data_IF_170948419951
#
_entry.id   IF_170948419951
#
_cell.length_a   1.000
_cell.length_b   1.000
_cell.length_c   1.000
_cell.angle_alpha   90.00
_cell.angle_beta   90.00
_cell.angle_gamma   90.00
#
_symmetry.space_group_name_H-M   'P 1'
#
loop_
_entity.id
_entity.type
_entity.pdbx_description
1 polymer ?
#
# COMPACT_ATOMS: atom_id res chain seq x y z
N UNK A 1 5.04 12.19 7.52
CA UNK A 1 3.70 11.12 6.98
C UNK A 1 2.68 11.71 7.24
N UNK A 2 2.39 12.15 6.03
CA UNK A 2 0.86 12.62 5.70
C UNK A 2 -0.14 11.21 5.50
N UNK A 3 -1.26 11.67 6.06
CA UNK A 3 -2.66 10.46 5.22
C UNK A 3 -3.40 10.86 4.40
N UNK A 4 -3.36 10.34 3.64
CA UNK A 4 -3.99 10.34 1.92
C UNK A 4 -4.97 9.52 1.86
N UNK A 5 -6.82 9.95 2.50
CA UNK A 5 -7.59 8.62 2.19
C UNK A 5 -8.10 8.91 0.55
N UNK A 6 -8.13 7.05 0.02
CA UNK A 6 -7.94 7.15 -1.36
C UNK A 6 -9.71 6.32 -1.59
N UNK A 7 -10.18 6.41 -2.01
CA UNK A 7 -11.55 5.65 -2.33
C UNK A 7 -10.72 4.94 -3.89
N UNK A 8 -10.63 3.47 -3.77
CA UNK A 8 -10.34 2.20 -4.72
C UNK A 8 -11.66 1.16 -4.48
N UNK A 9 -12.22 1.03 -5.82
CA UNK A 9 -12.79 -0.24 -5.76
C UNK A 9 -13.81 -0.30 -4.48
N UNK A 10 -14.64 0.93 -4.19
CA UNK A 10 -15.95 0.93 -3.12
C UNK A 10 -15.12 0.80 -2.08
N UNK A 11 -13.73 0.97 -1.38
CA UNK A 11 -13.22 0.65 0.03
C UNK A 11 -12.19 1.80 -0.10
N UNK A 12 -11.95 2.33 1.04
CA UNK A 12 -11.54 3.76 1.73
C UNK A 12 -10.21 3.16 2.10
N UNK A 13 -9.15 3.63 1.49
CA UNK A 13 -7.89 3.33 1.94
C UNK A 13 -6.95 4.58 2.28
N UNK A 14 -6.55 4.55 3.66
CA UNK A 14 -5.34 5.02 4.16
C UNK A 14 -4.01 5.15 3.60
N UNK A 15 -3.74 6.06 2.71
CA UNK A 15 -2.25 6.24 2.13
C UNK A 15 -0.89 7.05 3.35
N UNK A 16 -1.10 6.57 4.11
CA UNK A 16 0.44 7.52 5.26
C UNK A 16 1.90 6.98 4.24
N UNK A 17 2.22 8.10 3.65
CA UNK A 17 3.75 8.36 3.21
C UNK A 17 3.95 9.55 3.34
N UNK A 18 5.35 9.92 3.39
CA UNK A 18 5.54 11.21 3.47
C UNK A 18 6.49 11.56 1.86
N UNK A 19 6.72 10.40 1.00
CA UNK A 19 6.90 10.35 -0.36
C UNK A 19 6.29 11.21 -1.31
N UNK A 20 6.51 11.86 -2.52
CA UNK A 20 5.21 12.43 -3.37
C UNK A 20 5.35 11.02 -4.10
N UNK A 21 4.18 10.52 -3.81
CA UNK A 21 4.08 9.73 -5.14
C UNK A 21 2.65 10.09 -6.15
N UNK A 22 2.90 9.70 -7.38
CA UNK A 22 1.98 9.96 -8.54
C UNK A 22 0.80 8.95 -7.90
N UNK A 23 -0.21 9.45 -8.28
CA UNK A 23 -1.37 9.03 -8.67
C UNK A 23 -1.66 7.60 -8.79
N UNK A 24 -0.87 7.56 -10.21
CA UNK A 24 -0.64 6.31 -11.19
C UNK A 24 0.14 5.68 -10.54
N UNK A 25 0.97 5.60 -9.61
CA UNK A 25 2.16 4.86 -9.09
C UNK A 25 1.11 4.25 -7.48
N UNK A 26 0.41 5.29 -6.89
CA UNK A 26 -0.48 4.61 -5.77
C UNK A 26 -1.40 3.90 -6.27
N UNK A 27 -2.10 4.23 -7.41
CA UNK A 27 -3.16 2.73 -8.07
C UNK A 27 -2.44 2.05 -8.36
N UNK A 28 -1.32 1.79 -9.11
CA UNK A 28 -0.91 0.68 -9.32
C UNK A 28 -0.64 -0.56 -7.70
N UNK A 29 0.34 0.58 -7.23
CA UNK A 29 0.34 -0.40 -5.25
C UNK A 29 -0.95 -1.04 -4.69
N UNK A 30 -1.76 -0.05 -5.26
CA UNK A 30 -3.28 -0.37 -4.64
C UNK A 30 -3.71 -1.97 -5.17
N UNK A 31 -3.55 -1.52 -6.64
CA UNK A 31 -4.59 -2.58 -7.54
C UNK A 31 -3.39 -4.10 -6.94
N UNK A 32 -2.44 -4.01 -7.11
CA UNK A 32 -1.20 -4.97 -6.84
C UNK A 32 -1.84 -5.94 -5.41
N UNK A 33 -2.24 -5.00 -4.73
CA UNK A 33 -1.90 -5.43 -3.20
C UNK A 33 -3.64 -5.61 -3.21
N UNK A 34 -4.31 -5.43 -3.57
CA UNK A 34 -5.65 -5.92 -3.86
C UNK A 34 -5.48 -7.23 -4.53
N UNK A 35 -4.84 -7.70 -5.62
CA UNK A 35 -4.59 -9.22 -6.30
C UNK A 35 -4.34 -9.78 -5.64
N UNK A 36 -3.17 -9.53 -4.87
CA UNK A 36 -2.29 -10.14 -4.07
C UNK A 36 -2.99 -10.40 -2.65
N UNK A 37 -4.56 -10.00 -2.56
CA UNK A 37 -5.42 -10.21 -1.56
C UNK A 37 -5.18 -9.44 0.02
N UNK A 38 -4.31 -8.93 -0.39
CA UNK A 38 -3.60 -8.13 0.86
C UNK A 38 -4.79 -7.62 2.42
N UNK A 39 -5.88 -7.03 1.61
CA UNK A 39 -6.95 -6.36 2.04
C UNK A 39 -8.06 -7.70 2.55
N UNK A 40 -7.90 -8.98 2.17
CA UNK A 40 -9.18 -9.70 1.89
C UNK A 40 -8.82 -10.85 3.40
N UNK A 41 -7.35 -11.34 3.64
CA UNK A 41 -7.23 -12.23 4.65
C UNK A 41 -7.89 -11.53 5.68
N UNK A 42 -8.32 -10.64 6.22
CA UNK A 42 -8.63 -9.97 7.62
C UNK A 42 -10.01 -10.15 7.82
N UNK A 43 -10.86 -10.57 7.07
CA UNK A 43 -12.21 -11.46 7.73
C UNK A 43 -11.66 -12.76 8.62
N UNK A 44 -10.47 -13.00 8.67
CA UNK A 44 -10.54 -14.09 9.52
C UNK A 44 -9.98 -13.79 11.16
N UNK A 45 -10.02 -14.42 12.08
CA UNK A 45 -9.41 -14.26 13.25
C UNK A 45 -8.25 -13.42 13.52
N UNK A 46 -7.10 -13.64 12.59
CA UNK A 46 -5.90 -13.53 12.31
C UNK A 46 -6.14 -12.53 12.08
N UNK A 47 -6.54 -11.31 12.06
CA UNK A 47 -6.22 -9.85 10.98
C UNK A 47 -4.84 -9.04 12.08
N UNK A 48 -4.36 -9.68 12.97
CA UNK A 48 -3.25 -8.45 13.86
C UNK A 48 -1.90 -8.41 13.73
N UNK A 49 -1.63 -8.97 11.95
CA UNK A 49 -0.34 -8.96 11.49
C UNK A 49 0.19 -7.55 10.51
N UNK A 50 -0.06 -6.57 10.41
CA UNK A 50 0.89 -5.86 9.14
C UNK A 50 1.53 -6.65 8.59
N UNK A 51 1.02 -6.41 7.07
CA UNK A 51 1.93 -7.60 6.24
C UNK A 51 2.41 -6.28 5.71
N UNK A 52 3.96 -6.51 4.98
CA UNK A 52 4.98 -5.56 4.42
C UNK A 52 5.04 -6.61 3.51
N UNK A 53 4.32 -5.37 2.16
CA UNK A 53 4.88 -5.83 0.68
C UNK A 53 6.45 -4.72 0.41
N UNK A 54 7.15 -5.60 -0.71
CA UNK A 54 8.02 -5.05 -1.47
C UNK A 54 7.11 -4.88 -3.17
N UNK A 55 7.38 -3.70 -3.45
CA UNK A 55 7.23 -3.04 -4.74
C UNK A 55 7.42 -2.86 -5.73
N UNK A 56 8.05 -2.95 -6.72
CA UNK A 56 9.01 -2.32 -7.66
C UNK A 56 8.28 -2.06 -8.97
N UNK A 57 8.26 -0.32 -9.00
CA UNK A 57 7.58 0.35 -9.82
C UNK A 57 8.90 0.86 -10.83
N UNK A 58 8.70 0.64 -12.05
CA UNK A 58 9.79 1.99 -12.87
C UNK A 58 10.82 2.45 -12.41
N UNK A 59 11.92 0.99 -11.49
CA UNK A 59 12.71 0.89 -11.08
C UNK A 59 13.12 1.48 -9.60
N UNK A 60 12.11 2.07 -9.26
CA UNK A 60 11.57 1.98 -7.52
C UNK A 60 11.09 0.89 -6.78
N UNK A 61 12.03 0.73 -5.65
CA UNK A 61 11.54 -0.40 -5.06
C UNK A 61 10.97 0.15 -3.51
N UNK A 62 9.47 -0.02 -3.09
CA UNK A 62 8.40 0.32 -2.36
C UNK A 62 8.70 -0.57 -1.05
N UNK A 63 8.82 -0.30 -0.21
CA UNK A 63 8.02 -0.80 1.22
C UNK A 63 6.86 -0.68 1.71
N UNK A 64 5.94 -1.30 1.36
CA UNK A 64 4.58 -0.77 2.18
C UNK A 64 4.07 -1.71 2.78
N UNK A 65 3.55 -1.29 3.87
CA UNK A 65 3.19 -1.75 4.97
C UNK A 65 1.70 -1.65 4.99
N UNK A 66 0.94 -2.59 4.69
CA UNK A 66 -0.40 -2.76 5.14
C UNK A 66 -1.00 -3.62 6.32
N UNK A 67 -2.02 -2.68 7.19
CA UNK A 67 -3.03 -3.08 7.94
C UNK A 67 -4.27 -2.80 7.78
N UNK A 68 -4.55 -3.54 7.44
CA UNK A 68 -6.30 -3.41 6.70
C UNK A 68 -6.20 -2.19 5.93
N UNK A 69 -7.11 -0.92 6.21
CA UNK A 69 -7.33 -0.45 5.22
C UNK A 69 -6.14 0.50 4.87
N UNK A 70 -5.34 0.46 6.05
CA UNK A 70 -4.21 1.35 6.26
C UNK A 70 -2.79 1.03 5.30
N UNK A 71 -2.41 1.73 4.55
CA UNK A 71 -1.25 1.74 3.73
C UNK A 71 -0.06 2.23 4.20
N UNK A 72 0.75 1.87 4.70
CA UNK A 72 2.24 2.48 4.78
C UNK A 72 3.24 2.29 4.13
N UNK A 73 3.85 4.11 4.04
CA UNK A 73 4.92 3.73 2.62
C UNK A 73 6.00 3.74 3.80
N UNK A 74 7.04 2.74 3.64
CA UNK A 74 7.77 2.99 4.74
C UNK A 74 9.31 3.37 4.48
N UNK A 75 9.49 2.48 2.80
CA UNK A 75 10.73 3.01 1.98
C UNK A 75 10.22 2.97 0.58
N UNK A 76 10.88 4.09 0.33
CA UNK A 76 11.22 4.20 -1.33
C UNK A 76 13.10 4.18 -1.49
N UNK A 77 12.77 3.15 -2.24
CA UNK A 77 14.74 3.38 -2.70
C UNK A 77 14.40 3.22 -4.42
N UNK A 78 15.16 4.47 -4.88
CA UNK A 78 15.51 4.30 -6.39
C UNK A 78 16.36 3.42 -6.93
N UNK A 79 16.46 2.39 -7.66
CA UNK A 79 17.70 1.64 -7.54
C UNK A 79 18.45 2.24 -8.98
N UNK A 80 19.22 3.06 -8.77
CA UNK A 80 20.28 3.97 -9.93
C UNK A 80 21.31 2.81 -10.39
#
# INVERSE_FOLDING_TARGET
>A
MDIYPIHHKNLIFNLITDYDLSFKEVRAILDDLLEKGAFKEQEGENAEAGKFFDLEIESIRYVIDVNGYEVVVYRRTESS
#
